data_IF_537967454601
#
_entry.id   IF_537967454601
#
_cell.length_a   1.000
_cell.length_b   1.000
_cell.length_c   1.000
_cell.angle_alpha   90.00
_cell.angle_beta   90.00
_cell.angle_gamma   90.00
#
_symmetry.space_group_name_H-M   'P 1'
#
loop_
_entity.id
_entity.type
_entity.pdbx_description
1 polymer ?
#
# COMPACT_ATOMS: atom_id res chain seq x y z
N UNK A 1 -6.31 -18.11 -25.29
CA UNK A 1 -6.88 -19.37 -24.41
C UNK A 1 -7.72 -19.94 -25.04
N UNK A 2 -8.32 -21.48 -24.88
CA UNK A 2 -9.06 -21.84 -25.68
C UNK A 2 -10.68 -21.38 -25.16
N UNK A 3 -11.56 -21.37 -26.23
CA UNK A 3 -12.82 -21.16 -25.68
C UNK A 3 -14.24 -21.86 -24.50
N UNK A 4 -14.36 -21.55 -23.35
CA UNK A 4 -15.31 -22.29 -22.83
C UNK A 4 -16.56 -21.95 -22.81
N UNK A 5 -17.33 -23.10 -22.81
CA UNK A 5 -19.05 -22.30 -22.58
C UNK A 5 -19.75 -23.36 -22.09
N UNK A 6 -21.08 -23.13 -21.40
CA UNK A 6 -21.51 -24.26 -20.57
C UNK A 6 -22.10 -25.36 -21.35
N UNK A 7 -22.57 -26.34 -20.31
CA UNK A 7 -23.46 -27.13 -21.00
C UNK A 7 -23.33 -27.77 -22.49
N UNK A 8 -21.96 -27.67 -22.95
CA UNK A 8 -21.87 -28.51 -24.27
C UNK A 8 -21.34 -29.95 -24.32
N UNK A 9 -21.94 -30.82 -24.54
CA UNK A 9 -21.72 -32.53 -24.18
C UNK A 9 -22.27 -32.86 -25.49
N UNK A 10 -21.55 -34.12 -26.10
CA UNK A 10 -21.84 -35.27 -27.19
C UNK A 10 -22.20 -36.14 -26.64
N UNK A 11 -22.04 -37.16 -27.88
CA UNK A 11 -21.23 -38.88 -27.62
C UNK A 11 -20.41 -39.07 -28.75
N UNK A 12 -19.54 -40.12 -28.65
CA UNK A 12 -18.38 -40.18 -29.62
C UNK A 12 -18.72 -42.02 -29.98
N UNK A 13 -18.59 -42.89 -30.87
CA UNK A 13 -17.81 -44.14 -31.20
C UNK A 13 -16.74 -44.90 -31.27
N UNK A 14 -15.87 -43.49 -31.99
CA UNK A 14 -14.71 -43.60 -32.23
C UNK A 14 -13.50 -44.20 -31.43
N UNK A 15 -13.11 -45.46 -32.29
CA UNK A 15 -12.18 -45.93 -31.71
C UNK A 15 -10.13 -45.43 -31.60
N UNK A 16 -9.48 -46.41 -31.37
CA UNK A 16 -8.36 -45.51 -31.35
C UNK A 16 -7.51 -44.29 -31.01
N UNK A 17 -6.55 -43.77 -31.47
CA UNK A 17 -6.46 -42.61 -30.59
C UNK A 17 -6.24 -41.33 -31.44
N UNK A 18 -6.90 -40.94 -32.65
CA UNK A 18 -7.35 -40.22 -33.79
C UNK A 18 -8.19 -39.51 -33.24
N UNK A 19 -8.77 -38.39 -34.03
CA UNK A 19 -9.63 -37.58 -34.12
C UNK A 19 -10.98 -38.29 -33.95
N UNK A 20 -11.90 -37.59 -32.86
CA UNK A 20 -12.82 -38.33 -32.76
C UNK A 20 -14.04 -37.64 -33.44
N UNK A 21 -15.33 -37.98 -33.94
CA UNK A 21 -16.69 -37.78 -34.81
C UNK A 21 -17.70 -37.79 -33.18
N UNK A 22 -18.02 -36.80 -33.66
CA UNK A 22 -18.90 -36.05 -32.57
C UNK A 22 -20.90 -36.47 -33.50
N UNK A 23 -20.59 -37.69 -33.08
CA UNK A 23 -22.26 -38.64 -33.17
C UNK A 23 -23.46 -38.17 -32.89
N UNK A 24 -23.31 -38.39 -31.52
CA UNK A 24 -24.53 -38.50 -30.36
C UNK A 24 -24.84 -37.03 -30.08
N UNK A 25 -26.41 -36.60 -30.42
CA UNK A 25 -26.56 -35.37 -29.38
C UNK A 25 -27.02 -35.99 -27.84
N UNK A 26 -26.76 -35.41 -27.06
CA UNK A 26 -27.49 -35.52 -24.94
C UNK A 26 -28.25 -34.16 -25.09
N UNK A 27 -29.21 -35.00 -23.86
CA UNK A 27 -31.05 -34.16 -23.85
C UNK A 27 -30.19 -33.33 -22.83
N UNK A 28 -30.37 -32.05 -22.82
CA UNK A 28 -29.83 -30.90 -21.66
C UNK A 28 -28.59 -30.04 -21.99
N UNK A 29 -28.37 -30.42 -23.36
CA UNK A 29 -26.68 -30.09 -23.50
C UNK A 29 -26.85 -29.46 -24.94
N UNK A 30 -25.73 -28.32 -24.99
CA UNK A 30 -25.87 -27.68 -25.93
C UNK A 30 -24.65 -28.66 -27.19
N UNK A 31 -24.78 -28.97 -28.35
CA UNK A 31 -23.64 -29.69 -29.16
C UNK A 31 -22.68 -28.36 -29.60
N UNK A 32 -21.38 -29.17 -29.90
CA UNK A 32 -19.89 -28.26 -30.22
C UNK A 32 -20.50 -27.48 -31.56
N UNK A 33 -21.12 -27.88 -32.55
CA UNK A 33 -21.38 -26.85 -33.37
C UNK A 33 -22.63 -25.95 -32.97
N UNK A 34 -22.77 -25.75 -32.15
CA UNK A 34 -23.97 -24.87 -31.52
C UNK A 34 -23.35 -23.72 -30.88
N UNK A 35 -22.21 -24.30 -30.09
CA UNK A 35 -21.50 -23.65 -28.95
C UNK A 35 -20.34 -23.26 -29.95
N UNK A 36 -19.72 -23.44 -30.65
CA UNK A 36 -18.54 -23.02 -31.27
C UNK A 36 -18.28 -23.00 -33.11
N UNK A 37 -17.75 -22.21 -34.09
CA UNK A 37 -17.35 -22.20 -35.00
C UNK A 37 -16.35 -23.23 -35.27
N UNK A 38 -16.35 -23.18 -37.04
CA UNK A 38 -15.26 -24.21 -37.30
C UNK A 38 -13.76 -23.83 -36.51
N UNK A 39 -12.84 -24.77 -36.69
CA UNK A 39 -11.66 -24.22 -36.15
C UNK A 39 -11.36 -23.77 -34.96
N UNK A 40 -12.45 -23.60 -33.80
CA UNK A 40 -11.92 -23.53 -32.13
C UNK A 40 -11.29 -24.21 -31.61
N UNK A 41 -10.51 -23.54 -31.03
CA UNK A 41 -9.42 -24.40 -29.79
C UNK A 41 -10.50 -24.48 -29.22
N UNK A 42 -10.45 -25.54 -28.03
CA UNK A 42 -11.53 -25.72 -27.12
C UNK A 42 -10.97 -26.62 -25.93
N UNK A 43 -11.43 -26.49 -24.68
CA UNK A 43 -11.08 -27.67 -23.61
C UNK A 43 -11.57 -28.51 -23.71
N UNK A 44 -11.47 -30.14 -23.60
CA UNK A 44 -12.32 -31.21 -23.71
C UNK A 44 -12.45 -31.93 -23.02
N UNK A 45 -12.76 -32.66 -22.47
CA UNK A 45 -13.28 -34.29 -21.50
C UNK A 45 -13.80 -35.38 -22.31
N UNK A 46 -12.93 -36.32 -22.90
CA UNK A 46 -13.46 -37.25 -23.82
C UNK A 46 -13.45 -38.77 -21.89
N UNK A 47 -14.27 -39.23 -21.85
CA UNK A 47 -15.12 -40.23 -20.75
C UNK A 47 -15.44 -41.49 -20.85
N UNK A 48 -15.09 -42.68 -20.66
CA UNK A 48 -16.23 -44.09 -21.10
C UNK A 48 -16.89 -44.45 -19.60
N UNK A 49 -16.56 -43.85 -18.45
CA UNK A 49 -16.68 -44.76 -17.03
C UNK A 49 -15.72 -45.21 -16.79
N UNK A 50 -15.19 -45.88 -17.30
CA UNK A 50 -13.39 -46.29 -17.07
C UNK A 50 -12.07 -45.72 -17.43
N UNK A 51 -12.22 -45.27 -18.36
CA UNK A 51 -10.89 -44.54 -18.83
C UNK A 51 -11.41 -42.68 -19.53
N UNK A 52 -10.54 -42.12 -18.98
CA UNK A 52 -10.77 -40.61 -19.76
C UNK A 52 -9.19 -39.84 -20.00
N UNK A 53 -9.79 -38.93 -20.84
CA UNK A 53 -8.73 -38.15 -21.72
C UNK A 53 -9.13 -36.51 -21.19
N UNK A 54 -8.55 -35.59 -20.27
CA UNK A 54 -8.67 -33.87 -20.80
C UNK A 54 -7.78 -33.44 -21.78
N UNK A 55 -7.89 -32.58 -22.42
CA UNK A 55 -7.40 -31.75 -23.26
C UNK A 55 -7.45 -30.55 -23.95
N UNK A 56 -6.83 -30.14 -25.00
CA UNK A 56 -7.05 -29.20 -25.96
C UNK A 56 -7.08 -29.74 -26.83
N UNK A 57 -8.40 -29.65 -27.99
CA UNK A 57 -8.85 -29.95 -29.06
C UNK A 57 -9.05 -28.97 -29.71
N UNK A 58 -8.98 -29.26 -31.54
CA UNK A 58 -9.67 -28.10 -32.59
C UNK A 58 -10.90 -28.78 -33.51
N UNK A 59 -12.28 -28.20 -32.38
CA UNK A 59 -13.45 -28.44 -32.99
C UNK A 59 -13.39 -27.54 -35.09
N UNK A 60 -14.04 -28.62 -35.44
CA UNK A 60 -14.54 -28.64 -37.03
C UNK A 60 -15.83 -29.05 -36.92
N UNK A 61 -16.59 -28.37 -37.82
CA UNK A 61 -18.26 -28.28 -38.17
C UNK A 61 -18.05 -29.25 -39.06
N UNK A 62 -18.87 -30.26 -39.42
CA UNK A 62 -19.49 -30.98 -40.17
C UNK A 62 -20.70 -31.86 -40.17
N UNK A 63 -20.48 -33.11 -40.93
CA UNK A 63 -21.90 -33.96 -40.48
C UNK A 63 -21.62 -35.47 -40.49
N UNK A 64 -20.71 -36.18 -39.50
CA UNK A 64 -20.76 -35.21 -38.02
C UNK A 64 -20.04 -33.80 -37.52
N UNK A 65 -20.11 -33.51 -36.93
CA UNK A 65 -18.41 -32.45 -36.51
C UNK A 65 -17.58 -33.33 -36.07
N UNK A 66 -16.42 -32.92 -35.69
CA UNK A 66 -14.78 -33.41 -35.36
C UNK A 66 -14.47 -32.63 -34.13
N UNK A 67 -13.77 -33.40 -33.72
CA UNK A 67 -12.72 -32.72 -32.60
C UNK A 67 -11.61 -33.66 -32.33
N UNK A 68 -10.56 -32.88 -32.73
CA UNK A 68 -8.63 -33.35 -32.99
C UNK A 68 -8.47 -33.30 -31.22
N UNK A 69 -7.31 -34.03 -30.97
CA UNK A 69 -7.20 -34.18 -29.64
C UNK A 69 -5.17 -33.37 -30.02
N UNK A 70 -5.38 -32.52 -29.83
CA UNK A 70 -4.15 -31.64 -30.07
C UNK A 70 -3.35 -31.76 -29.09
N UNK A 71 -3.80 -31.64 -27.91
CA UNK A 71 -2.65 -31.62 -26.81
C UNK A 71 -3.49 -32.78 -25.55
N UNK A 72 -3.03 -33.56 -25.10
CA UNK A 72 -3.58 -34.16 -23.90
C UNK A 72 -2.83 -33.26 -22.66
N UNK A 73 -3.80 -33.18 -21.55
CA UNK A 73 -3.49 -32.16 -20.47
C UNK A 73 -3.24 -33.40 -19.15
N UNK A 74 -4.20 -34.58 -19.49
CA UNK A 74 -4.11 -35.15 -18.07
C UNK A 74 -5.15 -36.56 -18.66
N UNK A 75 -4.99 -37.54 -18.01
CA UNK A 75 -5.57 -38.96 -18.93
C UNK A 75 -5.35 -40.15 -18.11
N UNK A 76 -6.10 -40.97 -18.26
CA UNK A 76 -5.97 -42.21 -17.35
C UNK A 76 -4.94 -43.15 -18.38
N UNK A 77 -3.95 -42.31 -19.16
CA UNK A 77 -3.55 -43.32 -19.46
C UNK A 77 -1.71 -42.77 -19.53
N UNK A 78 -1.48 -42.51 -18.37
CA UNK A 78 -0.32 -41.53 -17.67
C UNK A 78 -0.13 -39.93 -18.50
N UNK A 79 -1.09 -39.74 -18.75
CA UNK A 79 -1.13 -38.05 -19.66
C UNK A 79 -0.83 -38.48 -21.11
N UNK A 80 -0.87 -39.71 -21.79
CA UNK A 80 -0.68 -39.97 -23.07
C UNK A 80 -2.08 -40.10 -23.67
N UNK A 81 -1.88 -39.99 -25.02
CA UNK A 81 -3.17 -40.22 -25.63
C UNK A 81 -3.89 -41.66 -25.26
N UNK A 82 -5.15 -41.66 -24.89
CA UNK A 82 -5.60 -42.76 -24.55
C UNK A 82 -6.70 -43.19 -26.20
N UNK A 83 -6.46 -44.59 -25.93
CA UNK A 83 -6.45 -45.54 -27.35
C UNK A 83 -7.87 -46.17 -26.84
N UNK A 84 -8.80 -45.82 -27.52
CA UNK A 84 -10.46 -45.71 -27.55
C UNK A 84 -10.77 -47.16 -27.82
N UNK A 85 -11.48 -48.23 -26.95
CA UNK A 85 -12.19 -49.68 -27.02
C UNK A 85 -13.50 -49.35 -27.80
N UNK A 86 -13.89 -49.99 -28.38
CA UNK A 86 -15.24 -49.92 -29.06
C UNK A 86 -16.12 -49.50 -27.97
N UNK A 87 -17.10 -48.82 -27.92
CA UNK A 87 -18.48 -48.05 -27.11
C UNK A 87 -18.61 -46.55 -27.12
N UNK A 88 -19.34 -46.25 -26.60
CA UNK A 88 -20.32 -45.09 -26.62
C UNK A 88 -19.36 -44.07 -25.71
N UNK A 89 -18.47 -42.77 -26.08
CA UNK A 89 -17.93 -41.95 -24.90
C UNK A 89 -18.67 -41.02 -24.59
N UNK A 90 -18.66 -40.06 -23.58
CA UNK A 90 -19.02 -38.64 -23.37
C UNK A 90 -17.96 -38.32 -23.93
N UNK A 91 -18.44 -36.90 -24.73
CA UNK A 91 -17.43 -35.54 -25.08
C UNK A 91 -17.78 -34.28 -24.55
N UNK A 92 -17.32 -33.82 -23.92
CA UNK A 92 -17.63 -32.47 -23.12
C UNK A 92 -16.99 -31.55 -22.96
N UNK A 93 -17.22 -29.89 -22.71
CA UNK A 93 -16.41 -28.73 -22.33
C UNK A 93 -16.38 -28.88 -21.06
N UNK A 94 -14.60 -28.84 -20.47
CA UNK A 94 -14.62 -28.53 -19.36
C UNK A 94 -13.64 -27.53 -19.31
N UNK A 95 -13.51 -26.99 -17.77
CA UNK A 95 -12.57 -26.09 -17.52
C UNK A 95 -11.22 -26.70 -17.04
N UNK A 96 -9.92 -27.43 -17.24
CA UNK A 96 -9.08 -28.70 -16.97
C UNK A 96 -8.54 -28.02 -16.08
N UNK A 97 -8.42 -28.15 -14.50
CA UNK A 97 -7.20 -27.87 -13.49
C UNK A 97 -5.99 -27.62 -14.24
N UNK A 98 -5.66 -28.15 -15.19
CA UNK A 98 -3.63 -27.92 -15.25
C UNK A 98 -4.54 -26.43 -16.41
N UNK A 99 -5.39 -25.80 -16.82
CA UNK A 99 -6.07 -24.28 -16.94
C UNK A 99 -5.96 -23.51 -15.60
N UNK A 100 -6.21 -23.81 -14.41
CA UNK A 100 -6.49 -22.86 -13.58
C UNK A 100 -5.03 -22.76 -12.50
N UNK A 101 -4.38 -23.38 -12.88
CA UNK A 101 -2.95 -22.74 -12.51
C UNK A 101 -2.63 -21.66 -12.49
N UNK A 102 -1.82 -20.31 -11.73
CA UNK A 102 -1.35 -19.58 -11.78
C UNK A 102 -2.03 -18.66 -10.69
N UNK A 103 -0.94 -17.84 -9.72
CA UNK A 103 -1.45 -17.20 -9.21
C UNK A 103 -2.10 -15.53 -9.06
N UNK A 104 -1.88 -14.86 -8.88
CA UNK A 104 -2.38 -13.45 -9.80
C UNK A 104 -1.63 -12.93 -10.59
N UNK A 105 -0.34 -13.43 -11.19
CA UNK A 105 0.38 -13.70 -12.32
C UNK A 105 0.84 -14.98 -12.64
N UNK A 106 0.92 -15.03 -13.68
CA UNK A 106 1.19 -16.38 -14.99
C UNK A 106 2.78 -16.11 -15.15
N UNK A 107 3.22 -15.20 -14.98
CA UNK A 107 4.91 -15.14 -15.88
C UNK A 107 4.91 -14.03 -14.74
N UNK A 108 6.71 -13.97 -15.02
CA UNK A 108 7.55 -12.34 -14.66
C UNK A 108 8.49 -12.43 -15.78
N UNK A 109 8.46 -10.95 -15.97
CA UNK A 109 8.99 -10.61 -17.17
C UNK A 109 10.16 -9.15 -16.54
N UNK A 110 11.33 -9.71 -16.77
CA UNK A 110 12.44 -8.52 -16.76
C UNK A 110 12.17 -7.29 -18.11
N UNK A 111 12.07 -6.48 -17.54
CA UNK A 111 12.44 -4.65 -18.71
C UNK A 111 13.92 -3.47 -18.15
N UNK A 112 14.42 -3.34 -19.22
CA UNK A 112 15.70 -2.96 -18.83
C UNK A 112 16.16 -1.60 -19.52
N UNK A 113 14.97 -1.45 -20.34
CA UNK A 113 14.25 -0.37 -21.41
C UNK A 113 13.05 0.37 -21.33
N UNK A 114 12.61 1.41 -21.89
CA UNK A 114 11.35 1.67 -22.47
C UNK A 114 10.78 0.75 -23.10
N UNK A 115 9.55 0.55 -22.50
CA UNK A 115 8.50 -0.82 -22.94
C UNK A 115 7.17 -0.35 -22.90
N UNK A 116 6.56 -0.93 -24.40
CA UNK A 116 4.98 -0.60 -24.33
C UNK A 116 4.09 -2.02 -24.23
N UNK A 117 3.42 -1.91 -22.71
CA UNK A 117 2.72 -3.10 -22.31
C UNK A 117 1.93 -3.00 -23.28
N UNK A 118 1.58 -4.40 -23.72
CA UNK A 118 0.32 -4.71 -24.67
C UNK A 118 -0.04 -5.82 -24.65
N UNK A 119 -1.47 -6.69 -25.09
CA UNK A 119 -1.48 -7.72 -24.76
C UNK A 119 -1.13 -9.29 -24.43
N UNK A 120 0.03 -8.77 -24.97
CA UNK A 120 1.12 -10.64 -24.26
C UNK A 120 1.16 -10.44 -22.96
N UNK A 121 1.33 -9.42 -22.23
CA UNK A 121 1.64 -9.17 -21.00
C UNK A 121 0.26 -8.80 -19.90
N UNK A 122 -0.97 -10.09 -20.36
CA UNK A 122 -2.17 -10.06 -19.90
C UNK A 122 -1.58 -11.37 -18.08
N UNK A 123 -1.40 -10.77 -17.09
CA UNK A 123 -1.28 -11.34 -16.25
C UNK A 123 0.25 -11.65 -15.91
N UNK A 124 1.13 -10.64 -16.90
CA UNK A 124 2.60 -10.68 -16.12
C UNK A 124 2.56 -9.93 -15.06
N UNK A 125 4.08 -10.44 -14.65
CA UNK A 125 4.23 -9.25 -13.12
C UNK A 125 5.96 -8.71 -14.30
N UNK A 126 5.89 -7.65 -14.32
CA UNK A 126 6.85 -6.39 -15.45
C UNK A 126 7.54 -6.48 -14.24
N UNK A 127 9.07 -6.72 -14.07
CA UNK A 127 10.15 -6.27 -12.95
C UNK A 127 11.17 -5.12 -13.82
N UNK A 128 11.24 -3.86 -13.79
CA UNK A 128 11.64 -3.06 -14.16
C UNK A 128 12.98 -2.50 -13.94
N UNK A 129 14.33 -3.31 -13.58
CA UNK A 129 15.43 -3.09 -13.81
C UNK A 129 16.26 -2.02 -14.00
N UNK A 130 15.71 -0.59 -13.84
CA UNK A 130 16.32 0.45 -14.39
C UNK A 130 15.50 1.48 -14.35
N UNK A 131 15.50 2.76 -14.74
CA UNK A 131 14.53 3.65 -14.72
C UNK A 131 14.37 3.86 -16.55
N UNK A 132 13.28 4.03 -16.14
CA UNK A 132 12.28 3.29 -17.34
C UNK A 132 11.05 4.13 -17.66
N UNK A 133 10.33 4.29 -19.20
CA UNK A 133 9.10 4.02 -19.03
C UNK A 133 8.57 3.19 -19.84
N UNK A 134 7.02 2.56 -18.66
CA UNK A 134 6.59 1.74 -19.27
C UNK A 134 4.84 2.14 -20.30
N UNK A 135 5.09 2.83 -21.29
CA UNK A 135 4.05 2.84 -22.02
C UNK A 135 2.60 2.10 -22.10
N UNK A 136 1.24 2.51 -21.92
CA UNK A 136 0.48 1.64 -21.60
C UNK A 136 -0.35 1.80 -23.22
N UNK A 137 -0.62 0.53 -24.00
CA UNK A 137 -1.46 0.67 -25.17
C UNK A 137 -2.97 1.14 -24.52
N UNK A 138 -3.70 1.86 -25.33
CA UNK A 138 -4.61 2.07 -24.94
C UNK A 138 -5.76 1.72 -24.42
N UNK A 139 -6.27 1.68 -23.68
CA UNK A 139 -7.25 1.17 -22.83
C UNK A 139 -8.69 -0.07 -23.68
N UNK A 140 -8.98 1.22 -24.88
CA UNK A 140 -10.02 0.17 -25.67
C UNK A 140 -9.47 -1.05 -26.72
N UNK A 141 -8.01 -1.10 -26.57
CA UNK A 141 -7.64 -1.71 -27.33
C UNK A 141 -7.25 -2.95 -26.47
N UNK A 142 -7.06 -3.00 -25.54
CA UNK A 142 -6.68 -3.88 -24.36
C UNK A 142 -7.81 -4.96 -23.08
N UNK A 143 -8.92 -4.21 -23.39
CA UNK A 143 -10.25 -4.36 -23.11
C UNK A 143 -10.53 -4.42 -21.74
N UNK A 144 -11.52 -4.76 -21.28
CA UNK A 144 -11.75 -4.62 -19.68
C UNK A 144 -11.47 -5.97 -19.43
N UNK A 145 -10.65 -5.90 -18.32
CA UNK A 145 -10.92 -6.87 -17.55
C UNK A 145 -8.95 -7.07 -17.59
N UNK A 146 -8.09 -6.56 -18.57
CA UNK A 146 -6.79 -6.49 -18.62
C UNK A 146 -6.20 -6.41 -17.67
N UNK A 147 -4.82 -6.83 -16.92
CA UNK A 147 -4.94 -6.80 -15.61
C UNK A 147 -2.86 -7.07 -15.67
N UNK A 148 -2.33 -6.80 -15.00
CA UNK A 148 -0.42 -7.11 -15.02
C UNK A 148 -0.22 -6.25 -13.87
N UNK A 149 1.04 -6.87 -13.34
CA UNK A 149 1.68 -6.20 -12.21
C UNK A 149 3.06 -5.25 -12.39
N UNK A 150 3.46 -4.50 -12.06
CA UNK A 150 5.00 -3.69 -11.99
C UNK A 150 5.46 -3.58 -10.95
N UNK A 151 6.97 -4.11 -10.79
CA UNK A 151 7.63 -3.50 -9.73
C UNK A 151 8.76 -2.99 -10.11
N UNK A 152 9.50 -2.09 -9.03
CA UNK A 152 10.73 -1.31 -9.47
C UNK A 152 11.58 -1.72 -9.37
N UNK A 153 12.58 -2.70 -9.80
CA UNK A 153 13.62 -3.52 -8.93
C UNK A 153 14.67 -2.29 -9.33
N UNK A 154 14.64 -1.62 -10.00
CA UNK A 154 15.66 -0.47 -10.20
C UNK A 154 16.48 0.46 -9.09
N UNK A 155 17.29 1.16 -9.72
CA UNK A 155 17.80 2.33 -8.47
C UNK A 155 17.26 3.44 -8.87
N UNK A 156 16.62 3.90 -10.08
CA UNK A 156 16.26 4.81 -10.52
C UNK A 156 14.24 4.89 -10.75
N UNK A 157 14.01 5.92 -11.08
CA UNK A 157 12.15 6.05 -10.99
C UNK A 157 11.41 4.93 -12.71
N UNK A 158 10.66 4.45 -12.31
CA UNK A 158 10.05 3.80 -13.22
C UNK A 158 8.86 4.84 -13.34
N UNK A 159 8.12 5.02 -14.67
CA UNK A 159 6.98 5.88 -14.80
C UNK A 159 6.48 5.33 -15.60
N UNK A 160 4.73 4.97 -15.38
CA UNK A 160 3.58 4.54 -16.24
C UNK A 160 3.45 5.28 -16.68
N UNK A 161 2.82 5.73 -17.77
CA UNK A 161 2.20 6.55 -18.82
C UNK A 161 1.50 5.89 -19.91
N UNK A 162 0.18 6.30 -19.05
CA UNK A 162 -1.30 5.93 -20.19
C UNK A 162 -1.40 6.51 -21.59
N UNK A 163 -1.67 5.83 -22.74
CA UNK A 163 -1.54 6.46 -23.94
C UNK A 163 -2.57 7.75 -24.18
N UNK A 164 -1.78 8.50 -24.88
CA UNK A 164 -2.90 9.43 -24.87
C UNK A 164 -3.09 10.59 -24.03
N UNK A 165 -4.34 10.34 -23.79
CA UNK A 165 -5.31 11.72 -22.90
C UNK A 165 -5.83 10.60 -21.60
N UNK A 166 -5.29 9.01 -21.90
CA UNK A 166 -5.83 8.18 -20.58
C UNK A 166 -5.43 8.91 -19.43
N UNK A 167 -5.92 8.26 -18.36
CA UNK A 167 -5.64 8.64 -16.78
C UNK A 167 -5.68 6.94 -16.45
N UNK A 168 -4.71 7.05 -15.14
CA UNK A 168 -4.30 6.32 -14.00
C UNK A 168 -4.72 6.48 -12.93
N UNK A 169 -5.65 6.27 -12.50
CA UNK A 169 -6.64 6.41 -10.83
C UNK A 169 -6.26 8.47 -10.96
N UNK A 170 -6.45 8.73 -12.11
CA UNK A 170 -7.25 10.31 -12.28
C UNK A 170 -5.49 11.25 -13.02
N UNK A 171 -4.53 10.18 -12.80
CA UNK A 171 -3.39 11.05 -13.12
C UNK A 171 -2.88 10.65 -14.38
N UNK A 172 -2.27 11.62 -15.46
CA UNK A 172 -1.88 11.06 -16.51
C UNK A 172 -0.41 10.07 -16.54
N UNK A 173 0.36 10.45 -15.79
CA UNK A 173 1.18 9.47 -15.18
C UNK A 173 1.55 9.01 -13.90
N UNK A 174 1.72 7.47 -13.56
CA UNK A 174 2.19 7.46 -11.94
C UNK A 174 3.73 7.18 -12.04
N UNK A 175 4.51 7.59 -11.13
CA UNK A 175 5.82 6.63 -11.04
C UNK A 175 6.15 6.10 -9.55
N UNK A 176 6.98 4.77 -10.28
CA UNK A 176 7.27 4.01 -9.03
C UNK A 176 8.73 4.57 -8.62
N UNK A 177 8.59 4.75 -7.22
CA UNK A 177 10.35 5.17 -6.62
C UNK A 177 11.43 3.54 -6.66
N UNK A 178 12.44 3.29 -6.32
CA UNK A 178 12.58 2.35 -6.11
C UNK A 178 12.30 1.36 -4.57
N UNK A 179 12.38 0.26 -5.45
CA UNK A 179 11.10 -0.98 -4.12
C UNK A 179 9.80 -0.70 -4.40
N UNK A 180 9.00 0.51 -4.99
CA UNK A 180 7.52 0.35 -5.18
C UNK A 180 6.82 -0.54 -6.27
N UNK A 181 6.16 -0.99 -6.12
CA UNK A 181 5.08 -1.28 -7.09
C UNK A 181 3.62 -1.38 -7.41
N UNK A 182 2.94 -1.89 -8.36
CA UNK A 182 1.52 -1.62 -8.79
C UNK A 182 1.01 -2.23 -9.33
N UNK A 183 -0.51 -3.04 -8.97
CA UNK A 183 -1.13 -3.67 -9.84
C UNK A 183 -2.05 -2.72 -10.80
N UNK A 184 -2.29 -3.18 -12.20
CA UNK A 184 -2.97 -2.05 -12.98
C UNK A 184 -4.02 -2.75 -13.36
N UNK A 185 -5.23 -2.65 -13.72
CA UNK A 185 -6.46 -3.00 -14.16
C UNK A 185 -6.77 -1.81 -15.52
N UNK A 186 -7.25 -2.34 -16.45
CA UNK A 186 -7.80 -1.94 -17.63
C UNK A 186 -9.28 -2.16 -17.66
N UNK A 187 -10.34 -0.84 -17.26
CA UNK A 187 -11.79 -1.23 -17.28
C UNK A 187 -12.48 -0.99 -18.81
N UNK A 188 -11.60 -0.89 -19.98
CA UNK A 188 -12.05 -0.77 -21.24
C UNK A 188 -12.02 0.51 -21.91
N UNK A 189 -11.98 1.70 -21.15
CA UNK A 189 -12.08 3.37 -21.19
C UNK A 189 -10.71 3.99 -20.39
N UNK A 190 -10.63 3.38 -18.93
CA UNK A 190 -9.69 3.61 -17.89
C UNK A 190 -8.87 3.23 -17.53
N UNK A 191 -7.73 3.39 -16.50
CA UNK A 191 -6.86 2.32 -15.69
C UNK A 191 -7.06 2.82 -14.93
N UNK A 192 -7.09 2.06 -13.72
CA UNK A 192 -6.98 1.42 -12.41
C UNK A 192 -5.84 1.10 -11.87
N UNK A 193 -4.91 1.19 -10.60
CA UNK A 193 -3.74 0.95 -9.60
C UNK A 193 -3.86 0.82 -8.67
N UNK A 194 -3.34 -0.44 -8.13
CA UNK A 194 -3.71 -0.46 -6.39
C UNK A 194 -1.95 -0.66 -6.60
N UNK A 195 -1.73 0.82 -6.15
CA UNK A 195 -0.06 1.13 -6.21
C UNK A 195 0.39 1.04 -4.53
N UNK A 196 1.44 0.28 -4.48
CA UNK A 196 1.60 0.36 -2.94
C UNK A 196 2.53 2.05 -3.03
N UNK A 197 2.02 3.02 -2.43
CA UNK A 197 2.40 4.47 -1.64
C UNK A 197 3.79 3.65 -1.24
N UNK A 198 5.05 4.11 -1.67
CA UNK A 198 6.33 4.19 -0.67
C UNK A 198 5.49 5.00 0.81
N UNK A 199 6.03 4.78 1.96
CA UNK A 199 5.64 6.00 2.55
C UNK A 199 6.97 6.61 2.56
N UNK A 200 6.63 7.65 1.58
CA UNK A 200 7.58 8.86 1.22
C UNK A 200 7.20 9.22 2.59
N UNK A 201 8.70 8.71 3.43
CA UNK A 201 9.16 9.56 4.99
C UNK A 201 8.63 10.76 4.99
N UNK A 202 7.58 10.67 5.40
CA UNK A 202 6.46 12.60 5.87
C UNK A 202 7.64 13.31 6.34
N UNK A 203 8.34 14.35 6.41
CA UNK A 203 7.95 15.39 7.06
C UNK A 203 8.34 15.25 8.47
N UNK A 204 6.49 15.06 8.20
CA UNK A 204 5.69 15.15 9.60
C UNK A 204 5.98 13.52 9.99
N UNK A 205 7.19 13.40 10.89
CA UNK A 205 7.03 12.20 11.83
C UNK A 205 8.37 12.71 12.47
N UNK A 206 8.75 11.49 13.43
CA UNK A 206 10.26 11.32 14.03
C UNK A 206 11.03 10.72 13.21
N UNK A 207 11.91 12.28 13.65
CA UNK A 207 13.39 11.35 12.73
C UNK A 207 13.78 10.30 13.29
N UNK A 208 14.53 9.67 12.59
CA UNK A 208 14.69 8.28 12.63
C UNK A 208 16.56 8.29 12.86
N UNK A 209 17.24 9.67 12.54
CA UNK A 209 18.83 9.78 12.69
C UNK A 209 18.61 10.64 14.09
N UNK A 210 17.99 11.50 14.15
CA UNK A 210 17.77 12.67 15.05
C UNK A 210 17.27 12.57 16.41
N UNK A 211 17.36 11.44 16.99
CA UNK A 211 17.06 10.93 18.27
C UNK A 211 18.03 10.20 19.00
N UNK A 212 17.80 10.46 20.53
CA UNK A 212 18.65 9.19 21.38
C UNK A 212 18.37 7.98 20.98
N UNK A 213 19.66 6.91 21.25
CA UNK A 213 20.13 5.83 20.48
C UNK A 213 18.25 4.68 21.11
N UNK A 214 18.26 4.80 22.67
CA UNK A 214 17.08 4.03 23.00
C UNK A 214 15.90 4.63 22.69
N UNK A 215 15.41 5.46 22.20
CA UNK A 215 13.95 5.76 21.76
C UNK A 215 14.06 5.18 20.77
N UNK A 216 12.35 4.55 20.71
CA UNK A 216 12.18 3.77 19.73
C UNK A 216 11.43 3.89 19.10
N UNK A 217 10.88 3.94 17.54
CA UNK A 217 10.23 4.30 16.69
C UNK A 217 9.42 3.66 15.86
N UNK A 218 8.25 3.59 16.02
CA UNK A 218 7.08 2.48 15.24
C UNK A 218 5.98 3.30 14.91
N UNK A 219 5.47 2.57 13.90
CA UNK A 219 4.05 2.89 13.30
C UNK A 219 4.73 3.84 12.19
N UNK A 220 5.64 3.32 10.88
CA UNK A 220 6.04 4.96 10.42
C UNK A 220 6.46 6.05 10.68
N UNK A 221 7.38 5.64 12.22
CA UNK A 221 8.08 6.60 12.93
C UNK A 221 6.94 7.87 13.52
N UNK A 222 5.57 7.53 13.73
CA UNK A 222 4.76 8.51 14.39
C UNK A 222 4.66 8.25 16.05
N UNK A 223 4.85 6.73 16.22
CA UNK A 223 5.02 6.49 17.44
C UNK A 223 6.77 6.56 18.12
N UNK A 224 6.60 7.25 19.24
CA UNK A 224 7.67 7.47 20.15
C UNK A 224 7.73 6.44 21.36
N UNK A 225 8.72 5.67 21.78
CA UNK A 225 8.05 4.93 22.72
C UNK A 225 9.91 5.12 23.68
N UNK A 226 9.95 4.32 24.94
CA UNK A 226 11.20 3.45 25.30
C UNK A 226 10.85 2.32 26.70
N UNK A 227 11.73 1.16 26.60
CA UNK A 227 11.22 0.37 27.96
C UNK A 227 12.42 0.56 28.45
N UNK A 228 13.12 1.36 28.88
CA UNK A 228 14.35 1.54 29.89
C UNK A 228 12.89 2.89 30.99
N UNK A 229 14.11 3.01 32.16
CA UNK A 229 14.19 3.77 33.05
C UNK A 229 14.51 5.27 32.82
N UNK A 230 15.33 5.57 31.94
CA UNK A 230 16.28 7.05 31.44
C UNK A 230 15.34 7.44 30.59
N UNK A 231 15.40 8.63 30.46
CA UNK A 231 14.59 9.72 29.60
C UNK A 231 15.62 9.18 28.40
N UNK A 232 14.42 9.19 27.20
CA UNK A 232 15.16 9.15 25.83
C UNK A 232 14.45 10.12 25.15
N UNK A 233 15.22 11.01 23.95
CA UNK A 233 14.44 12.03 23.30
C UNK A 233 14.86 11.98 22.45
N UNK A 234 13.78 12.36 20.90
CA UNK A 234 14.24 12.69 19.61
C UNK A 234 13.45 14.16 19.13
N UNK A 235 13.72 14.36 17.61
CA UNK A 235 13.34 15.42 17.34
C UNK A 235 12.01 14.72 15.87
N UNK A 236 11.42 15.75 15.39
CA UNK A 236 10.97 15.48 13.45
C UNK A 236 11.45 15.48 12.98
N UNK A 237 11.52 15.31 11.59
CA UNK A 237 12.43 15.73 10.80
C UNK A 237 12.17 16.62 9.56
N UNK A 238 11.11 17.17 10.64
CA UNK A 238 10.46 19.13 9.91
C UNK A 238 10.93 20.08 10.37
N UNK A 239 11.26 21.20 10.29
CA UNK A 239 11.60 22.27 10.62
C UNK A 239 10.47 23.16 11.01
N UNK A 240 9.91 23.94 12.35
CA UNK A 240 8.83 24.70 12.19
C UNK A 240 8.82 26.05 11.48
N UNK A 241 7.78 26.62 10.41
CA UNK A 241 7.94 28.03 10.52
C UNK A 241 6.38 28.38 9.99
N UNK A 242 6.84 29.96 10.47
CA UNK A 242 5.49 30.21 10.01
C UNK A 242 4.06 29.65 11.62
N UNK A 243 2.95 30.18 11.64
CA UNK A 243 2.06 29.69 12.51
C UNK A 243 1.54 27.66 12.22
N UNK A 244 1.98 27.55 13.65
CA UNK A 244 2.16 25.76 13.48
C UNK A 244 1.70 24.70 14.41
N UNK A 245 0.56 24.19 13.84
CA UNK A 245 0.03 23.12 14.92
C UNK A 245 0.32 21.90 14.68
N UNK A 246 0.56 21.05 15.96
CA UNK A 246 0.27 19.57 16.12
C UNK A 246 -0.15 18.93 17.44
N UNK A 247 -0.26 17.83 17.30
CA UNK A 247 -1.12 17.04 18.14
C UNK A 247 0.35 16.23 18.90
N UNK A 248 0.34 15.46 19.78
CA UNK A 248 0.83 14.45 20.53
C UNK A 248 -0.05 13.54 21.52
N UNK A 249 -0.61 11.89 21.36
CA UNK A 249 -1.45 11.48 22.30
C UNK A 249 -0.59 10.90 23.14
N UNK A 250 -0.68 10.61 24.69
CA UNK A 250 -0.12 9.70 25.30
C UNK A 250 -0.60 8.29 25.00
N UNK A 251 -0.37 7.10 25.03
CA UNK A 251 -0.54 5.58 24.50
C UNK A 251 -0.30 4.92 24.97
N UNK A 252 0.49 4.97 26.88
CA UNK A 252 1.09 4.66 27.55
C UNK A 252 1.66 5.63 28.46
N UNK A 253 1.01 5.05 29.63
CA UNK A 253 1.81 5.95 30.78
C UNK A 253 2.33 5.06 31.30
N UNK A 254 3.87 5.59 31.70
CA UNK A 254 4.59 5.03 32.77
C UNK A 254 3.84 4.35 33.60
N UNK A 255 4.56 3.46 34.81
CA UNK A 255 3.52 3.03 36.05
C UNK A 255 4.21 4.28 37.27
N UNK A 256 5.11 4.95 37.04
CA UNK A 256 4.72 6.26 38.13
C UNK A 256 6.02 7.22 37.27
N UNK A 257 5.40 8.30 37.99
CA UNK A 257 6.38 9.63 37.34
C UNK A 257 6.45 9.95 36.28
N UNK A 258 7.37 10.59 35.06
CA UNK A 258 7.14 11.03 34.23
C UNK A 258 6.93 10.15 33.54
N UNK A 259 5.68 10.19 32.27
CA UNK A 259 5.80 9.27 30.96
C UNK A 259 6.19 9.97 29.94
N UNK A 260 5.91 11.30 29.61
CA UNK A 260 6.66 12.03 28.26
C UNK A 260 6.51 13.70 28.50
N UNK A 261 7.38 13.89 27.98
CA UNK A 261 7.67 15.53 28.02
C UNK A 261 7.34 15.53 25.85
N UNK A 262 6.14 16.64 26.05
CA UNK A 262 5.96 16.97 24.47
C UNK A 262 6.60 19.02 24.30
N UNK A 263 7.29 18.99 23.39
CA UNK A 263 7.75 20.12 23.11
C UNK A 263 8.54 20.52 21.87
N UNK A 264 9.09 21.51 21.79
CA UNK A 264 10.11 21.53 20.40
C UNK A 264 11.81 21.88 21.45
N UNK A 265 12.55 21.41 20.08
CA UNK A 265 14.02 22.22 20.37
C UNK A 265 14.85 22.74 18.68
N UNK A 266 15.91 23.12 19.15
CA UNK A 266 16.88 23.61 18.05
C UNK A 266 17.25 22.53 17.88
N UNK A 267 18.37 21.90 16.76
CA UNK A 267 18.57 21.23 16.25
C UNK A 267 20.28 21.07 17.02
N UNK A 268 20.64 21.94 17.98
CA UNK A 268 21.68 22.81 18.87
C UNK A 268 21.87 21.80 19.92
N UNK A 269 20.50 21.33 20.07
CA UNK A 269 20.01 21.38 21.47
C UNK A 269 20.69 19.86 21.65
N UNK A 270 21.61 19.95 22.88
CA UNK A 270 22.08 18.12 23.26
C UNK A 270 21.19 17.84 24.33
N UNK A 271 20.28 16.67 24.43
CA UNK A 271 19.50 15.98 25.14
C UNK A 271 20.01 15.39 26.33
N UNK A 272 19.27 15.39 27.58
CA UNK A 272 20.05 14.56 28.81
C UNK A 272 18.83 13.88 29.55
N UNK A 273 19.68 12.78 30.19
CA UNK A 273 18.81 12.19 31.17
C UNK A 273 17.81 12.90 32.19
N UNK A 274 18.30 13.52 32.67
CA UNK A 274 17.47 14.27 33.85
C UNK A 274 16.68 15.43 33.23
N UNK A 275 16.61 15.98 32.56
CA UNK A 275 15.85 16.96 31.68
C UNK A 275 15.10 16.75 30.36
N UNK A 276 15.70 15.59 29.78
CA UNK A 276 14.89 15.59 28.37
C UNK A 276 15.23 16.71 27.24
N UNK A 277 14.41 16.80 26.49
CA UNK A 277 14.24 17.29 25.39
C UNK A 277 14.36 19.01 26.13
N UNK A 278 13.94 19.28 27.17
CA UNK A 278 14.15 20.93 28.10
C UNK A 278 15.68 20.86 28.45
N UNK A 279 16.53 20.53 28.14
CA UNK A 279 18.26 20.44 28.93
C UNK A 279 18.51 21.70 28.50
N UNK A 280 18.17 22.59 27.48
CA UNK A 280 19.08 23.84 27.19
C UNK A 280 18.31 25.02 26.98
N UNK A 281 18.64 26.44 26.62
CA UNK A 281 17.71 27.29 26.12
C UNK A 281 16.98 27.54 25.08
N UNK A 282 17.09 26.31 24.10
CA UNK A 282 16.88 26.15 22.76
C UNK A 282 16.02 24.90 22.67
N UNK A 283 15.00 24.94 23.64
CA UNK A 283 14.07 24.26 23.69
C UNK A 283 12.92 24.67 24.93
N UNK A 284 11.73 24.04 24.49
CA UNK A 284 10.60 24.16 25.21
C UNK A 284 9.61 23.25 25.37
N UNK A 285 9.31 22.26 26.45
CA UNK A 285 8.44 21.20 27.12
C UNK A 285 7.60 21.51 27.60
N UNK A 286 6.67 20.46 27.59
CA UNK A 286 5.43 20.38 28.92
C UNK A 286 5.67 19.10 29.40
N UNK A 287 5.37 18.68 30.39
CA UNK A 287 5.49 17.48 31.45
C UNK A 287 4.56 16.53 32.02
N UNK A 288 4.14 15.85 31.78
CA UNK A 288 3.29 14.39 32.12
C UNK A 288 2.67 14.30 33.68
N UNK A 289 3.68 14.80 34.43
CA UNK A 289 3.76 14.17 36.00
C UNK A 289 3.70 15.20 36.82
N UNK A 290 4.05 16.42 36.13
CA UNK A 290 4.13 17.74 36.75
C UNK A 290 2.95 18.79 36.38
N UNK A 291 2.69 18.87 35.14
CA UNK A 291 2.28 19.81 34.41
C UNK A 291 3.25 20.57 34.27
N UNK A 292 4.54 20.49 34.32
CA UNK A 292 4.98 21.93 34.12
C UNK A 292 5.68 22.45 32.99
N UNK A 293 6.12 23.63 32.56
CA UNK A 293 6.60 23.94 31.68
C UNK A 293 8.18 23.89 31.96
N UNK A 294 8.61 23.64 31.10
CA UNK A 294 10.33 23.23 31.20
C UNK A 294 11.14 24.00 30.43
N UNK A 295 12.23 24.21 30.48
CA UNK A 295 13.49 24.91 29.76
C UNK A 295 14.66 25.32 29.97
N UNK A 296 15.81 24.90 30.11
CA UNK A 296 17.13 25.07 30.23
C UNK A 296 17.41 24.57 31.45
N UNK A 297 16.69 23.31 31.50
CA UNK A 297 17.08 22.29 32.60
C UNK A 297 16.29 23.09 33.81
N UNK A 298 15.11 23.80 33.89
CA UNK A 298 14.19 24.58 34.92
C UNK A 298 12.88 23.60 34.55
N UNK A 299 12.39 23.98 35.70
CA UNK A 299 11.02 23.58 35.66
C UNK A 299 9.68 24.64 36.56
N UNK A 300 8.81 24.98 35.44
CA UNK A 300 7.91 26.03 36.19
C UNK A 300 6.10 25.84 36.54
N UNK A 301 5.51 25.67 37.11
CA UNK A 301 4.28 25.71 37.20
C UNK A 301 3.69 26.58 35.99
N UNK A 302 2.73 25.50 35.96
CA UNK A 302 2.35 26.47 34.40
C UNK A 302 0.36 25.77 33.81
N UNK A 303 0.40 24.16 33.70
CA UNK A 303 -0.37 23.52 33.54
C UNK A 303 -1.05 22.38 34.46
N UNK A 304 -2.25 21.37 33.69
CA UNK A 304 -2.35 20.59 34.59
C UNK A 304 -1.21 18.75 34.27
N UNK A 305 -1.64 18.04 35.15
CA UNK A 305 -0.44 16.95 34.66
C UNK A 305 -1.82 16.33 33.35
N UNK A 306 -1.14 14.96 32.85
CA UNK A 306 -1.46 13.95 31.68
C UNK A 306 -1.44 13.25 31.43
N UNK A 307 -2.28 11.99 31.87
CA UNK A 307 -1.80 10.50 31.41
C UNK A 307 -2.32 10.11 30.20
N UNK A 308 -2.52 9.00 30.67
CA UNK A 308 -2.98 7.72 29.17
C UNK A 308 -4.46 8.27 28.39
N UNK A 309 -4.19 8.54 27.18
CA UNK A 309 -5.45 9.02 26.08
C UNK A 309 -5.24 9.69 26.45
N UNK A 310 -4.71 11.30 26.86
CA UNK A 310 -4.91 12.58 26.66
C UNK A 310 -3.69 13.14 25.49
N UNK A 311 -4.31 14.05 24.91
CA UNK A 311 -3.55 14.62 23.74
C UNK A 311 -3.42 16.16 23.69
N UNK A 312 -2.06 16.01 24.05
CA UNK A 312 -1.15 17.32 23.64
C UNK A 312 -1.28 18.31 22.70
N UNK A 313 -1.26 19.48 22.22
CA UNK A 313 -1.58 20.30 21.66
C UNK A 313 -0.83 21.46 21.64
N UNK A 314 0.28 21.33 20.61
CA UNK A 314 1.40 22.24 20.41
C UNK A 314 0.96 23.68 19.62
N UNK A 315 0.79 24.35 19.26
CA UNK A 315 1.08 25.87 18.59
C UNK A 315 2.51 26.60 18.85
N UNK A 316 2.86 26.78 17.46
CA UNK A 316 3.72 27.84 17.56
C UNK A 316 4.34 29.19 16.59
N UNK A 317 4.24 30.32 16.31
CA UNK A 317 4.76 31.30 15.91
C UNK A 317 5.57 31.54 15.82
N UNK A 318 6.35 31.82 14.97
CA UNK A 318 7.52 32.57 14.73
C UNK A 318 7.77 33.70 13.60
N UNK A 319 6.16 34.68 13.15
CA UNK A 319 5.95 34.91 12.12
C UNK A 319 6.06 36.56 12.64
N UNK A 320 6.59 37.38 13.96
CA UNK A 320 7.21 37.93 14.51
C UNK A 320 8.43 38.54 13.96
N UNK A 321 8.97 36.86 13.91
CA UNK A 321 10.39 37.10 12.98
C UNK A 321 11.39 37.75 14.45
N UNK A 322 11.02 38.27 16.14
CA UNK A 322 11.61 38.50 17.29
C UNK A 322 11.81 37.61 17.94
N UNK A 323 10.66 36.30 18.16
CA UNK A 323 10.66 35.58 18.88
C UNK A 323 10.01 34.12 18.22
N UNK A 324 10.13 32.97 19.04
CA UNK A 324 9.27 31.78 18.86
C UNK A 324 7.97 31.56 19.81
N UNK A 325 7.09 32.22 19.38
CA UNK A 325 6.04 31.47 20.61
C UNK A 325 5.13 30.49 20.59
N UNK A 326 5.27 29.93 22.31
CA UNK A 326 4.70 28.39 21.99
C UNK A 326 3.24 28.63 23.09
N UNK A 327 2.35 27.44 22.64
CA UNK A 327 1.76 27.42 23.66
C UNK A 327 1.04 25.73 23.56
N UNK A 328 0.85 25.52 24.64
CA UNK A 328 0.25 23.98 24.61
C UNK A 328 -1.21 23.78 25.66
N UNK A 329 -2.05 23.27 24.86
CA UNK A 329 -3.33 22.19 25.44
C UNK A 329 -3.51 21.05 25.78
N UNK A 330 -4.45 20.66 26.55
CA UNK A 330 -3.92 19.81 26.65
C UNK A 330 -6.21 19.36 26.43
N UNK A 331 -6.09 18.29 25.81
CA UNK A 331 -7.37 17.90 24.91
C UNK A 331 -8.53 18.73 24.44
N UNK A 332 -7.83 19.97 23.94
CA UNK A 332 -8.29 21.09 23.39
C UNK A 332 -8.14 22.20 24.33
N UNK A 333 -7.82 21.80 25.19
CA UNK A 333 -7.98 23.42 26.19
C UNK A 333 -6.94 23.95 26.79
N UNK A 334 -6.45 25.07 26.11
CA UNK A 334 -5.24 25.90 26.14
C UNK A 334 -4.95 25.88 27.93
N UNK A 335 -3.69 25.76 28.20
CA UNK A 335 -3.11 25.65 29.64
C UNK A 335 -2.59 27.13 29.74
N UNK A 336 -2.47 27.40 31.35
CA UNK A 336 -1.82 28.77 31.64
C UNK A 336 -2.32 29.70 30.78
N UNK A 337 -4.02 30.00 30.64
CA UNK A 337 -4.73 31.10 30.15
C UNK A 337 -4.06 31.36 28.84
N UNK A 338 -3.42 30.46 28.06
CA UNK A 338 -2.85 30.45 26.92
C UNK A 338 -3.92 31.30 25.33
N UNK A 339 -3.80 32.06 24.57
CA UNK A 339 -4.93 31.80 23.72
C UNK A 339 -3.67 32.15 22.23
N UNK A 340 -3.36 31.01 21.73
CA UNK A 340 -2.63 31.29 20.38
C UNK A 340 -3.25 32.14 19.03
N UNK A 341 -4.74 32.35 18.70
CA UNK A 341 -5.16 32.83 17.72
C UNK A 341 -5.31 33.94 17.69
N UNK A 342 -5.26 34.78 19.39
CA UNK A 342 -4.72 36.18 19.27
C UNK A 342 -3.18 36.48 19.63
N UNK A 343 -2.14 35.46 19.76
CA UNK A 343 -1.05 35.28 20.08
C UNK A 343 -0.60 35.98 21.47
N UNK A 344 -1.65 35.77 22.48
CA UNK A 344 -1.41 36.28 23.42
C UNK A 344 -1.56 34.86 24.69
N UNK A 345 -0.64 35.30 25.88
CA UNK A 345 -0.39 34.18 27.00
C UNK A 345 0.65 32.82 26.40
N UNK A 346 1.68 33.27 25.41
CA UNK A 346 2.68 32.03 25.42
C UNK A 346 3.08 31.45 26.55
N UNK A 347 3.36 30.33 26.16
CA UNK A 347 4.06 29.23 27.13
C UNK A 347 5.03 29.90 27.84
N UNK A 348 6.05 30.27 26.15
CA UNK A 348 7.49 30.59 26.12
C UNK A 348 7.49 31.71 24.91
N UNK A 349 8.17 32.92 24.99
CA UNK A 349 8.92 33.32 24.24
C UNK A 349 10.75 32.78 23.67
N UNK A 350 10.75 32.14 22.91
CA UNK A 350 11.68 32.09 22.83
C UNK A 350 12.88 32.65 21.90
N UNK A 351 14.45 32.62 21.75
CA UNK A 351 14.60 33.00 20.94
C UNK A 351 14.70 32.68 19.51
N UNK A 352 14.91 33.38 18.58
CA UNK A 352 14.38 33.09 17.13
C UNK A 352 15.72 32.28 16.66
N UNK A 353 15.19 31.11 16.12
CA UNK A 353 15.75 29.82 16.03
C UNK A 353 15.28 29.08 14.89
N UNK A 354 15.70 27.78 14.84
CA UNK A 354 15.40 26.87 13.69
C UNK A 354 14.62 25.95 14.60
N UNK A 355 13.47 25.43 14.90
CA UNK A 355 12.96 24.52 15.66
C UNK A 355 12.34 23.28 15.42
N UNK A 356 12.43 22.04 15.95
CA UNK A 356 11.72 21.49 15.39
C UNK A 356 10.86 20.57 16.51
N UNK A 357 9.69 19.93 16.15
CA UNK A 357 9.57 19.11 17.17
C UNK A 357 9.86 17.96 17.92
N UNK A 358 9.72 17.85 19.10
CA UNK A 358 10.60 17.15 20.19
C UNK A 358 9.93 16.45 20.76
N UNK A 359 10.21 15.34 21.28
CA UNK A 359 9.78 14.49 22.68
C UNK A 359 10.70 14.15 23.45
N UNK A 360 10.31 13.81 24.83
CA UNK A 360 10.97 13.04 25.38
C UNK A 360 9.92 11.71 26.33
N UNK A 361 10.51 10.63 25.95
CA UNK A 361 9.39 9.39 26.41
C UNK A 361 10.66 8.42 27.83
N UNK A 362 9.99 8.37 29.17
CA UNK A 362 10.31 7.89 30.35
C UNK A 362 9.99 6.57 30.67
N UNK A 363 10.60 5.42 30.79
CA UNK A 363 9.90 4.58 31.82
C UNK A 363 8.29 3.66 31.63
N UNK A 364 8.70 3.29 29.66
CA UNK A 364 7.67 2.93 29.15
C UNK A 364 6.82 3.66 28.95
N UNK A 365 7.00 5.04 28.83
CA UNK A 365 5.93 6.03 28.21
C UNK A 365 5.79 5.45 26.90
N UNK A 366 5.18 5.86 26.02
CA UNK A 366 4.61 5.92 24.54
C UNK A 366 3.82 7.38 24.01
N UNK A 367 4.09 7.77 23.64
CA UNK A 367 3.43 8.40 22.39
C UNK A 367 3.31 8.46 21.03
N UNK A 368 2.37 8.98 20.18
CA UNK A 368 1.65 9.31 19.30
C UNK A 368 1.70 10.42 18.67
N UNK A 369 2.43 10.94 17.57
CA UNK A 369 2.58 12.11 16.75
C UNK A 369 1.15 12.08 16.24
N UNK A 370 0.71 13.00 15.78
CA UNK A 370 -0.52 13.12 15.17
C UNK A 370 -0.19 14.96 14.07
N UNK A 371 1.00 14.94 13.50
CA UNK A 371 1.53 15.90 12.53
C UNK A 371 0.72 16.57 11.57
N UNK A 372 -0.04 15.78 10.68
CA UNK A 372 -1.53 16.43 9.39
C UNK A 372 -2.53 16.24 10.86
N UNK A 373 -3.04 17.61 9.71
CA UNK A 373 -4.63 17.94 9.94
C UNK A 373 -5.65 16.89 10.33
N UNK A 374 -5.71 15.77 9.39
CA UNK A 374 -6.58 14.79 9.15
C UNK A 374 -6.37 13.79 10.57
N UNK A 375 -4.97 13.70 11.42
CA UNK A 375 -5.43 13.00 12.44
C UNK A 375 -5.38 13.44 13.72
N UNK A 376 -5.82 14.83 13.74
CA UNK A 376 -6.10 15.59 15.04
C UNK A 376 -7.33 15.62 15.41
N UNK A 377 -7.32 15.11 17.37
CA UNK A 377 -8.30 15.36 17.70
C UNK A 377 -9.38 16.30 18.04
N UNK A 378 -8.22 17.54 17.78
CA UNK A 378 -8.98 18.68 18.11
C UNK A 378 -8.48 20.05 17.20
N UNK A 379 -9.78 20.76 17.03
CA UNK A 379 -9.31 21.99 15.88
C UNK A 379 -8.00 22.40 16.27
N UNK A 380 -7.14 23.16 15.31
CA UNK A 380 -5.99 23.92 15.50
C UNK A 380 -6.59 25.68 15.78
N UNK A 381 -6.16 26.39 16.09
CA UNK A 381 -5.97 28.26 16.92
C UNK A 381 -6.30 28.52 15.13
N UNK A 382 -7.57 29.10 15.17
CA UNK A 382 -7.60 30.57 13.67
C UNK A 382 -5.66 30.73 13.68
N UNK A 383 -6.05 30.48 12.39
CA UNK A 383 -5.05 30.80 11.05
C UNK A 383 -3.34 30.16 11.36
N UNK A 384 -3.69 28.88 12.15
CA UNK A 384 -2.80 27.73 12.32
C UNK A 384 -2.85 26.61 11.34
N UNK A 385 -1.83 26.24 10.58
CA UNK A 385 -1.58 24.66 10.15
C UNK A 385 -1.00 23.73 9.95
N UNK A 386 -1.28 22.49 9.96
CA UNK A 386 -0.20 21.19 10.18
C UNK A 386 1.07 21.89 10.08
N UNK A 387 2.12 21.13 10.45
CA UNK A 387 3.56 21.28 9.99
C UNK A 387 3.80 20.60 8.79
N UNK A 388 5.14 21.38 8.18
CA UNK A 388 5.24 21.29 6.73
C UNK A 388 5.26 19.48 5.91
#
# INVERSE_FOLDING_TARGET
>A
MPIIKDRVKQTTTSTGTGTVALTGMVQGFQTFAQAFPSGTQVYYCIADGTDWEVGIGTFTVGSPGSLSRDTVLDSSNAKSVVNWAVGTKDVFVTLPAAAVVGGLFASVAAKAADYTVSASDARTLIECTTSLTLSLTAATSLGGGFTFGVRNGGVGSVTIDPSGSETVNGALTITLAPGDWAILTCSGTAWSALKQYALSASSEMWSSSDKETNLTLANGNLTASVSGSTMQSGRAGVALSGKRYFEVRLDAAAPSGLSAIIGIATATVVFSNNWGLAAASGSAGFASDTGQKLTNSTGVAFGSTWTMGDVIGVATDDSSGADVKIWFSKNGIWQGGGNPAAGANPAFSLSVGTYYPAVTCKSGGQVSARFTGTLWSYSAPSGFSAIP
#
